data_IF_852571117283
#
_entry.id   IF_852571117283
#
_cell.length_a   1.000
_cell.length_b   1.000
_cell.length_c   1.000
_cell.angle_alpha   90.00
_cell.angle_beta   90.00
_cell.angle_gamma   90.00
#
_symmetry.space_group_name_H-M   'P 1'
#
loop_
_entity.id
_entity.type
_entity.pdbx_description
1 polymer ?
#
# COMPACT_ATOMS: atom_id res chain seq x y z
N UNK A 1 -8.55 6.60 -2.15
CA UNK A 1 -6.92 7.04 -1.64
C UNK A 1 -6.39 6.83 -3.27
N UNK A 2 -5.60 7.36 -3.09
CA UNK A 2 -4.04 6.93 -3.83
C UNK A 2 -3.21 5.35 -3.71
N UNK A 3 -3.28 4.72 -4.79
CA UNK A 3 -1.79 4.23 -4.79
C UNK A 3 -1.02 4.63 -5.26
N UNK A 4 0.54 3.71 -4.69
CA UNK A 4 1.67 3.93 -4.89
C UNK A 4 2.88 2.82 -4.67
N UNK A 5 3.69 2.87 -5.42
CA UNK A 5 5.00 1.90 -5.48
C UNK A 5 6.50 2.67 -4.83
N UNK A 6 6.83 2.83 -4.02
CA UNK A 6 7.41 3.61 -3.30
C UNK A 6 9.19 2.60 -2.65
N UNK A 7 9.90 3.69 -2.18
CA UNK A 7 11.26 3.08 -1.73
C UNK A 7 11.02 3.51 -0.14
N UNK A 8 11.26 2.24 0.98
CA UNK A 8 10.85 2.63 2.14
C UNK A 8 12.01 1.73 2.80
N UNK A 9 12.59 2.40 3.58
CA UNK A 9 14.11 1.87 4.17
C UNK A 9 15.16 0.74 3.29
N UNK A 10 15.02 1.47 2.39
CA UNK A 10 15.87 0.74 1.54
C UNK A 10 15.47 -0.50 0.36
N UNK A 11 13.54 -0.27 1.36
CA UNK A 11 12.95 -1.40 0.10
C UNK A 11 12.25 -0.99 -0.67
N UNK A 12 12.28 -1.65 -2.20
CA UNK A 12 11.04 -1.43 -2.43
C UNK A 12 9.45 -2.19 -2.24
N UNK A 13 8.54 -1.24 -2.13
CA UNK A 13 7.12 -1.33 -1.81
C UNK A 13 6.05 -0.75 -2.01
N UNK A 14 5.45 -1.32 -1.68
CA UNK A 14 3.82 -0.43 -2.62
C UNK A 14 2.94 -0.29 -1.46
N UNK A 15 1.92 0.73 -1.25
CA UNK A 15 1.25 0.89 -0.76
C UNK A 15 -0.19 1.82 -0.84
N UNK A 16 -0.94 2.39 -0.31
CA UNK A 16 -2.34 3.45 0.11
C UNK A 16 -1.61 4.55 0.87
N UNK A 17 -2.11 5.63 0.13
CA UNK A 17 -2.05 7.02 0.41
C UNK A 17 -3.27 7.22 1.62
N UNK A 18 -2.97 7.34 3.06
CA UNK A 18 -4.01 7.64 4.41
C UNK A 18 -3.19 8.92 4.93
N UNK A 19 -4.70 9.93 4.75
CA UNK A 19 -4.00 11.37 5.66
C UNK A 19 -3.01 11.73 4.97
N UNK A 20 -1.86 12.05 5.80
CA UNK A 20 -0.18 12.59 5.35
C UNK A 20 0.33 11.35 5.48
N UNK A 21 0.49 10.07 5.00
CA UNK A 21 1.32 8.92 4.89
C UNK A 21 0.66 7.08 4.18
N UNK A 22 1.56 7.15 4.19
CA UNK A 22 1.15 5.87 3.14
C UNK A 22 1.49 4.63 4.46
N UNK A 23 0.35 3.76 4.02
CA UNK A 23 -0.10 2.29 4.53
C UNK A 23 0.33 1.28 3.93
N UNK A 24 1.85 0.57 4.19
CA UNK A 24 2.56 0.02 3.49
C UNK A 24 1.90 -1.45 2.97
N UNK A 25 1.07 -1.78 2.05
CA UNK A 25 0.39 -3.04 1.84
C UNK A 25 0.89 -3.85 1.07
N UNK A 26 2.31 -3.98 0.72
CA UNK A 26 3.20 -4.70 0.18
C UNK A 26 3.85 -5.59 1.67
N UNK A 27 4.06 -4.77 2.88
CA UNK A 27 4.20 -5.58 3.93
C UNK A 27 3.34 -6.26 4.12
N UNK A 28 2.02 -5.81 3.96
CA UNK A 28 1.01 -6.50 4.67
C UNK A 28 -0.01 -7.70 3.92
N UNK A 29 0.31 -7.86 2.51
CA UNK A 29 -0.28 -8.63 1.64
C UNK A 29 0.94 -8.95 0.59
N UNK A 30 1.51 -10.39 1.46
CA UNK A 30 2.78 -10.80 0.65
C UNK A 30 2.49 -12.09 -0.38
N UNK A 31 0.74 -11.97 -0.91
CA UNK A 31 0.24 -12.46 -1.39
C UNK A 31 0.50 -11.23 -3.02
N UNK A 32 0.42 -10.22 -2.45
CA UNK A 32 0.72 -9.35 -3.58
C UNK A 32 2.21 -8.49 -3.71
N UNK A 33 2.93 -9.41 -4.36
CA UNK A 33 4.18 -8.89 -4.02
C UNK A 33 4.43 -7.24 -4.65
N UNK A 34 4.01 -7.41 -5.46
CA UNK A 34 3.82 -5.40 -6.17
C UNK A 34 2.34 -4.80 -6.48
N UNK A 35 2.60 -3.76 -6.24
CA UNK A 35 1.32 -2.58 -6.89
C UNK A 35 0.55 -3.52 -8.03
N UNK A 36 1.08 -4.03 -9.11
CA UNK A 36 0.76 -4.36 -10.28
C UNK A 36 0.21 -5.55 -10.04
N UNK A 37 0.47 -6.36 -9.13
CA UNK A 37 0.06 -7.97 -8.98
C UNK A 37 -1.26 -7.43 -8.34
N UNK A 38 -1.46 -6.41 -6.81
CA UNK A 38 -2.28 -6.31 -6.18
C UNK A 38 -3.92 -5.84 -7.57
N UNK A 39 -3.52 -5.08 -8.46
CA UNK A 39 -4.41 -4.49 -9.28
C UNK A 39 -5.01 -5.82 -10.22
N UNK A 40 -3.78 -6.39 -10.90
CA UNK A 40 -4.17 -7.45 -11.68
C UNK A 40 -5.17 -8.21 -11.03
N UNK A 41 -5.28 -8.94 -10.00
CA UNK A 41 -5.82 -9.78 -8.67
C UNK A 41 -6.98 -9.13 -9.17
N UNK A 42 -7.39 -7.54 -8.76
CA UNK A 42 -8.67 -7.28 -8.90
C UNK A 42 -9.13 -6.73 -7.48
N UNK A 43 -8.60 -7.42 -6.34
CA UNK A 43 -8.17 -7.30 -4.98
C UNK A 43 -8.08 -5.61 -4.59
N UNK A 44 -7.49 -4.87 -5.43
CA UNK A 44 -7.27 -3.20 -5.40
C UNK A 44 -8.82 -2.62 -4.91
N UNK A 45 -10.28 -3.27 -5.89
CA UNK A 45 -11.29 -2.71 -5.48
C UNK A 45 -12.18 -2.53 -4.61
N UNK A 46 -11.08 -3.34 -2.85
CA UNK A 46 -11.32 -3.68 -1.73
C UNK A 46 -10.00 -2.52 -0.89
N UNK A 47 -9.19 -2.19 -1.78
CA UNK A 47 -8.29 -1.22 -0.89
C UNK A 47 -8.72 -0.14 0.32
N UNK A 48 -9.91 0.33 -0.09
CA UNK A 48 -10.71 1.44 1.14
C UNK A 48 -10.60 0.01 2.42
N UNK A 49 -10.61 -1.21 2.39
CA UNK A 49 -11.16 -1.80 4.05
C UNK A 49 -9.49 -2.42 4.44
N UNK A 50 -8.88 -2.43 2.90
CA UNK A 50 -7.29 -3.25 3.45
C UNK A 50 -6.86 -2.04 4.29
N UNK A 51 -6.76 -0.50 3.88
CA UNK A 51 -6.32 0.48 5.12
C UNK A 51 -7.33 0.67 6.08
N UNK A 52 -8.71 0.38 6.43
CA UNK A 52 -9.16 0.78 7.49
C UNK A 52 -8.35 0.02 9.11
N UNK A 53 -8.38 1.23 9.35
CA UNK A 53 -7.80 1.01 11.03
C UNK A 53 -6.70 1.25 11.40
N UNK A 54 -5.45 1.02 9.76
CA UNK A 54 -4.00 0.67 9.76
C UNK A 54 -3.71 2.19 9.71
N UNK A 55 -2.21 2.11 11.12
CA UNK A 55 -1.68 3.40 10.91
C UNK A 55 -0.75 3.88 9.68
N UNK A 56 -0.36 4.29 9.09
CA UNK A 56 0.72 5.07 8.13
C UNK A 56 2.15 4.60 8.76
N UNK A 57 2.88 3.73 7.89
CA UNK A 57 4.05 2.95 7.88
C UNK A 57 5.35 3.78 7.25
N UNK A 58 5.07 5.19 6.44
CA UNK A 58 5.79 5.63 6.19
C UNK A 58 5.08 7.34 5.88
N UNK A 59 5.54 8.86 6.39
CA UNK A 59 4.83 9.74 6.00
C UNK A 59 5.19 10.53 4.89
N UNK A 60 4.52 11.19 3.79
CA UNK A 60 4.37 12.11 2.63
C UNK A 60 5.23 13.55 2.74
N UNK A 61 6.46 13.45 2.65
CA UNK A 61 7.35 14.81 2.83
C UNK A 61 7.27 15.31 1.66
#
# INVERSE_FOLDING_TARGET
MKLLSFMHEGRETWGAVVGDGVVDLGKRMPQHPTLADYIGSGDYLQAAKDVQGQSADARLD
#
